data_IF_495720474364
#
_entry.id   IF_495720474364
#
_cell.length_a   1.000
_cell.length_b   1.000
_cell.length_c   1.000
_cell.angle_alpha   90.00
_cell.angle_beta   90.00
_cell.angle_gamma   90.00
#
_symmetry.space_group_name_H-M   'P 1'
#
loop_
_entity.id
_entity.type
_entity.pdbx_description
1 polymer ?
#
# COMPACT_ATOMS: atom_id res chain seq x y z
N UNK A 1 -28.33 -5.78 -0.97
CA UNK A 1 -27.83 -4.05 -1.91
C UNK A 1 -26.10 -4.10 -1.41
N UNK A 2 -25.74 -4.57 -2.19
CA UNK A 2 -24.33 -4.08 -1.96
C UNK A 2 -23.59 -3.13 -2.96
N UNK A 3 -23.81 -1.68 -2.35
CA UNK A 3 -23.68 -0.34 -3.36
C UNK A 3 -21.97 -0.75 -3.92
N UNK A 4 -22.01 0.25 -5.15
CA UNK A 4 -21.10 0.33 -5.69
C UNK A 4 -19.88 0.90 -5.09
N UNK A 5 -19.87 1.47 -3.60
CA UNK A 5 -19.24 1.74 -2.87
C UNK A 5 -18.64 0.66 -2.19
N UNK A 6 -19.67 0.39 -1.95
CA UNK A 6 -19.24 -1.62 -1.11
C UNK A 6 -18.15 -2.58 -1.81
N UNK A 7 -18.29 -2.51 -2.87
CA UNK A 7 -17.61 -3.05 -3.79
C UNK A 7 -16.27 -2.76 -3.81
N UNK A 8 -16.02 -1.57 -3.97
CA UNK A 8 -15.01 -0.78 -4.40
C UNK A 8 -14.04 -0.90 -2.82
N UNK A 9 -14.83 -1.10 -1.67
CA UNK A 9 -13.74 -1.28 -0.29
C UNK A 9 -13.58 -2.76 -0.26
N UNK A 10 -14.13 -3.74 -0.42
CA UNK A 10 -13.80 -4.77 -0.45
C UNK A 10 -12.89 -4.98 -1.59
N UNK A 11 -12.99 -4.37 -2.90
CA UNK A 11 -12.02 -5.01 -3.59
C UNK A 11 -10.59 -3.77 -3.71
N UNK A 12 -10.45 -3.01 -3.02
CA UNK A 12 -9.81 -2.00 -2.63
C UNK A 12 -8.43 -2.79 -1.38
N UNK A 13 -9.20 -3.39 -0.48
CA UNK A 13 -8.99 -4.30 0.87
C UNK A 13 -9.06 -3.24 1.92
N UNK A 14 -9.55 -2.79 2.05
CA UNK A 14 -9.55 -0.95 3.12
C UNK A 14 -9.56 -1.51 4.49
N UNK A 15 -8.44 -1.42 5.33
CA UNK A 15 -7.82 -1.73 6.57
C UNK A 15 -7.08 -3.00 6.46
N UNK A 16 -6.64 -3.82 5.34
CA UNK A 16 -6.25 -4.52 5.04
C UNK A 16 -4.43 -4.33 5.20
N UNK A 17 -3.65 -4.80 5.44
CA UNK A 17 -2.18 -4.69 5.25
C UNK A 17 -1.85 -6.38 4.12
N UNK A 18 -0.74 -5.35 3.75
CA UNK A 18 -0.58 -6.16 2.04
C UNK A 18 1.00 -5.76 2.13
N UNK A 19 1.54 -6.76 1.32
CA UNK A 19 3.07 -7.06 1.58
C UNK A 19 3.42 -6.38 -0.16
N UNK A 20 4.04 -5.29 -0.18
CA UNK A 20 4.42 -4.88 -1.49
C UNK A 20 5.92 -3.97 -1.78
N UNK A 21 6.31 -4.18 -3.03
CA UNK A 21 7.78 -3.47 -3.26
C UNK A 21 7.39 -1.99 -3.28
N UNK A 22 7.47 -1.28 -2.83
CA UNK A 22 7.47 0.45 -2.95
C UNK A 22 8.92 0.74 -3.96
N UNK A 23 8.22 1.71 -5.01
CA UNK A 23 9.09 2.44 -5.70
C UNK A 23 9.26 3.92 -4.95
N UNK A 24 9.51 4.65 -5.81
CA UNK A 24 10.01 5.79 -5.72
C UNK A 24 9.22 6.72 -7.44
N UNK A 25 8.37 7.02 -7.39
CA UNK A 25 7.16 7.94 -8.11
C UNK A 25 7.11 9.66 -8.55
N UNK A 26 7.49 10.03 -9.14
CA UNK A 26 7.02 11.89 -8.50
C UNK A 26 7.18 12.37 -7.47
N UNK A 27 8.42 11.28 -7.00
CA UNK A 27 8.84 11.90 -5.37
C UNK A 27 8.36 11.49 -4.49
N UNK A 28 6.87 10.57 -4.67
CA UNK A 28 6.13 9.72 -3.95
C UNK A 28 6.42 8.22 -3.73
N UNK A 29 6.45 7.38 -2.70
CA UNK A 29 6.60 5.92 -2.89
C UNK A 29 5.20 5.14 -3.29
N UNK A 30 5.08 4.55 -4.31
CA UNK A 30 4.22 4.29 -4.66
C UNK A 30 4.30 2.65 -5.02
N UNK A 31 3.45 1.68 -4.88
CA UNK A 31 3.38 0.18 -5.27
C UNK A 31 2.33 -0.06 -6.17
N UNK A 32 2.56 -1.39 -6.98
CA UNK A 32 1.52 -1.87 -7.73
C UNK A 32 0.74 -2.57 -6.45
N UNK A 33 -1.02 -2.51 -6.76
CA UNK A 33 -1.58 -3.71 -6.03
C UNK A 33 -1.50 -4.89 -5.80
N UNK A 34 -1.42 -5.58 -4.82
CA UNK A 34 -1.04 -7.63 -4.67
C UNK A 34 -1.94 -7.75 -5.88
N UNK A 35 -3.34 -7.57 -5.43
CA UNK A 35 -4.54 -8.18 -5.94
C UNK A 35 -4.33 -7.28 -7.83
N UNK A 36 -4.08 -8.35 -8.36
CA UNK A 36 -3.92 -7.91 -10.15
C UNK A 36 -5.81 -7.49 -10.56
N UNK A 37 -6.39 -7.77 -10.01
CA UNK A 37 -8.08 -7.13 -10.44
C UNK A 37 -8.33 -5.84 -9.95
N UNK A 38 -7.10 -4.90 -8.87
CA UNK A 38 -7.53 -4.00 -8.47
C UNK A 38 -7.02 -2.82 -9.59
N UNK A 39 -7.40 -1.61 -9.98
CA UNK A 39 -7.26 -1.01 -11.28
C UNK A 39 -6.48 0.02 -10.82
N UNK A 40 -6.24 0.21 -9.15
CA UNK A 40 -5.42 1.41 -8.58
C UNK A 40 -3.96 0.94 -8.03
N UNK A 41 -2.97 1.71 -8.41
CA UNK A 41 -1.86 1.63 -7.38
C UNK A 41 -2.27 1.91 -6.23
N UNK A 42 -0.94 1.25 -5.44
CA UNK A 42 -0.59 2.25 -3.84
C UNK A 42 -0.30 3.82 -3.86
N UNK A 43 -0.31 4.25 -2.92
CA UNK A 43 0.57 5.14 -2.62
C UNK A 43 0.47 5.63 -1.29
N UNK A 44 2.19 5.64 -0.41
CA UNK A 44 2.00 5.63 0.83
C UNK A 44 2.18 7.19 0.99
N UNK A 45 1.12 7.56 1.88
CA UNK A 45 1.28 8.85 2.44
C UNK A 45 1.70 9.05 3.80
N UNK A 46 1.77 7.61 4.49
CA UNK A 46 2.00 8.16 5.94
C UNK A 46 3.47 7.10 6.23
N UNK A 47 4.28 7.26 7.63
CA UNK A 47 5.40 5.61 7.73
C UNK A 47 6.45 6.26 7.09
N UNK A 48 6.36 6.80 6.07
CA UNK A 48 7.58 6.79 4.72
C UNK A 48 8.92 7.17 5.74
N UNK A 49 8.83 8.08 6.17
CA UNK A 49 9.78 8.38 7.56
C UNK A 49 10.27 7.23 8.86
N UNK A 50 9.99 6.50 8.77
CA UNK A 50 9.96 5.07 9.11
C UNK A 50 11.50 3.97 8.44
N UNK A 51 11.31 4.27 6.91
CA UNK A 51 12.36 3.54 6.32
C UNK A 51 13.27 4.49 6.13
N UNK A 52 14.13 3.19 6.45
CA UNK A 52 15.87 3.56 6.55
C UNK A 52 16.57 3.93 4.71
N UNK A 53 15.68 3.69 3.96
CA UNK A 53 15.88 4.25 2.62
C UNK A 53 14.78 4.59 1.68
N UNK A 54 14.43 5.39 0.48
CA UNK A 54 13.50 5.62 -0.01
C UNK A 54 13.87 5.67 -1.20
N UNK A 55 13.74 4.93 -2.26
CA UNK A 55 12.84 3.23 -1.95
C UNK A 55 13.60 2.28 -1.24
N UNK A 56 12.79 1.53 -0.39
CA UNK A 56 12.96 0.39 -0.01
C UNK A 56 13.27 -1.19 -0.96
N UNK A 57 14.86 -1.14 -0.69
CA UNK A 57 14.70 -2.67 -1.56
C UNK A 57 14.02 -4.05 -1.45
N UNK A 58 13.55 -4.03 -0.43
CA UNK A 58 12.99 -5.09 0.42
C UNK A 58 11.19 -4.65 -0.13
N UNK A 59 10.41 -5.86 -0.05
CA UNK A 59 9.00 -5.47 -0.21
C UNK A 59 8.48 -5.23 1.69
N UNK A 60 7.79 -3.86 1.77
CA UNK A 60 7.35 -3.42 3.11
C UNK A 60 5.46 -3.78 3.73
N UNK A 61 5.10 -4.16 4.53
CA UNK A 61 3.99 -4.00 4.95
C UNK A 61 3.07 -2.77 4.91
N UNK A 62 2.01 -2.58 4.52
CA UNK A 62 1.51 -1.47 4.30
C UNK A 62 0.05 -1.68 4.55
N UNK A 63 -0.95 -0.81 5.27
CA UNK A 63 -2.27 -0.67 5.74
C UNK A 63 -2.93 -0.24 4.75
N UNK A 64 -3.69 -0.37 3.90
CA UNK A 64 -4.95 0.14 3.05
C UNK A 64 -5.61 1.11 3.32
N UNK A 65 -5.44 2.17 3.68
CA UNK A 65 -6.27 3.21 4.32
C UNK A 65 -8.11 3.99 3.11
N UNK A 66 -9.26 3.96 4.04
CA UNK A 66 -10.02 4.36 2.96
C UNK A 66 -10.15 5.65 2.11
N UNK A 67 -8.94 5.74 2.23
CA UNK A 67 -9.09 7.21 0.94
C UNK A 67 -7.98 7.25 0.13
N UNK A 68 -8.37 8.14 -1.38
CA UNK A 68 -7.83 8.11 -2.87
C UNK A 68 -6.92 9.22 -2.90
N UNK A 69 -5.70 9.05 -3.29
CA UNK A 69 -4.53 10.43 -3.41
C UNK A 69 -4.52 10.37 -4.71
N UNK A 70 -4.74 11.31 -5.30
CA UNK A 70 -4.13 11.27 -6.92
C UNK A 70 -4.34 10.02 -7.78
N UNK A 71 -5.70 9.52 -8.02
CA UNK A 71 -5.87 8.31 -8.30
C UNK A 71 -5.79 7.19 -8.04
N UNK A 72 -4.69 6.79 -6.61
CA UNK A 72 -4.45 5.98 -6.11
C UNK A 72 -4.72 5.81 -4.43
N UNK A 73 -4.87 4.10 -4.42
CA UNK A 73 -5.12 3.94 -2.80
C UNK A 73 -4.09 4.53 -1.91
N UNK A 74 -4.55 4.65 -0.99
CA UNK A 74 -3.42 5.68 0.01
C UNK A 74 -3.54 4.77 1.64
N UNK A 75 -2.41 4.25 1.40
CA UNK A 75 -1.49 3.08 2.37
C UNK A 75 -0.84 3.99 3.06
N UNK A 76 -0.56 3.20 4.41
CA UNK A 76 0.20 3.55 5.54
C UNK A 76 1.42 2.51 5.94
N UNK A 77 2.77 3.14 5.88
CA UNK A 77 4.02 1.90 6.41
C UNK A 77 3.04 1.28 7.85
N UNK A 78 3.01 0.28 7.95
CA UNK A 78 2.55 -0.27 9.41
C UNK A 78 3.67 -0.92 9.96
N UNK A 79 4.92 -1.94 8.95
CA UNK A 79 5.94 -2.37 9.02
C UNK A 79 6.74 -2.05 8.04
N UNK A 80 7.76 -2.05 8.32
CA UNK A 80 9.33 -2.25 7.39
C UNK A 80 10.25 -3.18 7.34
N UNK A 81 9.91 -3.96 8.05
CA UNK A 81 10.99 -5.00 8.24
C UNK A 81 11.62 -5.88 7.77
N UNK A 82 12.81 -5.79 7.42
CA UNK A 82 13.91 -7.17 6.68
C UNK A 82 13.68 -8.20 6.87
N UNK A 83 12.60 -9.34 6.40
CA UNK A 83 12.31 -10.31 6.59
C UNK A 83 12.68 -10.97 8.18
N UNK A 84 11.44 -10.65 9.37
CA UNK A 84 11.15 -11.41 10.27
C UNK A 84 10.22 -12.65 10.44
N UNK A 85 10.94 -13.58 9.43
CA UNK A 85 9.94 -14.96 9.18
C UNK A 85 11.38 -15.86 8.86
N UNK A 86 12.27 -16.25 9.95
CA UNK A 86 12.84 -17.38 10.04
C UNK A 86 12.16 -17.75 11.09
N UNK A 87 11.22 -19.13 10.59
CA UNK A 87 11.27 -20.63 11.12
C UNK A 87 11.12 -21.40 10.82
#
# INVERSE_FOLDING_TARGET
MTSIRDLLAESLAVGETVHCTLEERDGRLVADHPNEESPLDIVVIEGADRLEERPPDDPVAVEIVSRIVDGRVAARIVDADRRSESR
#
